data_IF_683279340479
#
_entry.id   IF_683279340479
#
_cell.length_a   1.000
_cell.length_b   1.000
_cell.length_c   1.000
_cell.angle_alpha   90.00
_cell.angle_beta   90.00
_cell.angle_gamma   90.00
#
_symmetry.space_group_name_H-M   'P 1'
#
loop_
_entity.id
_entity.type
_entity.pdbx_description
1 polymer ?
#
# COMPACT_ATOMS: atom_id res chain seq x y z
N UNK A 1 -75.24 19.08 -11.36
CA UNK A 1 -75.24 19.54 -12.88
C UNK A 1 -73.54 19.44 -12.97
N UNK A 2 -73.47 18.49 -14.06
CA UNK A 2 -72.26 17.92 -14.54
C UNK A 2 -71.85 18.75 -15.98
N UNK A 3 -70.78 19.56 -15.59
CA UNK A 3 -70.33 20.31 -17.27
C UNK A 3 -68.94 19.01 -17.61
N UNK A 4 -69.28 18.74 -18.72
CA UNK A 4 -68.04 17.73 -19.45
C UNK A 4 -67.33 18.66 -20.20
N UNK A 5 -65.89 18.65 -20.13
CA UNK A 5 -64.63 19.43 -20.56
C UNK A 5 -64.08 18.72 -21.51
N UNK A 6 -64.27 18.99 -22.64
CA UNK A 6 -63.71 18.69 -24.40
C UNK A 6 -61.94 18.40 -23.99
N UNK A 7 -61.49 17.53 -24.51
CA UNK A 7 -60.39 17.34 -24.69
C UNK A 7 -59.66 17.18 -25.82
N UNK A 8 -59.08 18.09 -26.20
CA UNK A 8 -58.32 18.03 -27.66
C UNK A 8 -56.98 17.76 -27.58
N UNK A 9 -56.79 16.62 -28.26
CA UNK A 9 -55.70 16.46 -29.03
C UNK A 9 -54.94 17.32 -29.89
N UNK A 10 -54.10 17.63 -29.69
CA UNK A 10 -52.89 18.58 -30.35
C UNK A 10 -51.56 17.38 -30.79
N UNK A 11 -51.43 17.15 -32.13
CA UNK A 11 -50.63 16.94 -32.60
C UNK A 11 -48.95 17.32 -32.45
N UNK A 12 -47.88 16.97 -31.99
CA UNK A 12 -46.10 17.37 -32.04
C UNK A 12 -46.01 17.18 -33.74
N UNK A 13 -45.85 18.45 -34.35
CA UNK A 13 -45.69 18.39 -35.75
C UNK A 13 -44.06 18.32 -35.40
N UNK A 14 -43.02 16.91 -35.90
CA UNK A 14 -41.80 17.13 -35.58
C UNK A 14 -41.10 17.79 -36.61
N UNK A 15 -40.79 19.22 -36.39
CA UNK A 15 -39.59 19.67 -37.67
C UNK A 15 -38.16 19.21 -37.28
N UNK A 16 -37.62 18.70 -38.25
CA UNK A 16 -36.29 18.23 -38.76
C UNK A 16 -35.38 18.77 -39.01
N UNK A 17 -34.77 19.69 -38.22
CA UNK A 17 -33.76 20.77 -38.63
C UNK A 17 -32.45 19.87 -39.04
N UNK A 18 -32.15 20.25 -40.05
CA UNK A 18 -30.64 19.21 -40.53
C UNK A 18 -29.99 20.75 -40.11
N UNK A 19 -28.80 20.16 -39.05
CA UNK A 19 -28.12 21.42 -39.35
C UNK A 19 -26.78 20.66 -39.82
N UNK A 20 -26.29 21.18 -40.42
CA UNK A 20 -25.30 20.85 -41.31
C UNK A 20 -23.53 21.19 -40.24
N UNK A 21 -22.56 19.96 -39.96
CA UNK A 21 -21.64 19.99 -39.09
C UNK A 21 -20.43 20.34 -40.44
N UNK A 22 -20.25 21.76 -41.04
CA UNK A 22 -18.99 21.31 -40.93
C UNK A 22 -17.69 20.55 -40.12
N UNK A 23 -17.38 19.67 -40.79
CA UNK A 23 -16.00 19.36 -40.11
C UNK A 23 -15.10 19.83 -39.56
N UNK A 24 -14.59 20.35 -38.75
CA UNK A 24 -13.18 20.36 -37.88
C UNK A 24 -12.56 19.08 -37.60
N UNK A 25 -11.97 18.42 -38.63
CA UNK A 25 -10.75 17.00 -38.37
C UNK A 25 -9.66 17.68 -37.73
N UNK A 26 -9.77 18.04 -36.97
CA UNK A 26 -8.23 17.96 -35.73
C UNK A 26 -8.18 16.46 -35.08
N UNK A 27 -7.77 16.20 -36.01
CA UNK A 27 -7.08 14.72 -35.45
C UNK A 27 -6.16 15.14 -34.27
N UNK A 28 -6.43 14.92 -32.72
CA UNK A 28 -5.88 14.82 -31.66
C UNK A 28 -5.70 13.38 -31.59
N UNK A 29 -4.49 12.70 -32.67
CA UNK A 29 -3.82 11.69 -32.36
C UNK A 29 -2.98 11.30 -30.86
N UNK A 30 -3.86 10.83 -30.06
CA UNK A 30 -3.36 10.47 -28.81
C UNK A 30 -2.77 9.10 -28.89
N UNK A 31 -1.36 9.50 -28.73
CA UNK A 31 -0.35 8.25 -29.48
C UNK A 31 -0.71 7.71 -28.35
N UNK A 32 -1.46 6.24 -28.11
CA UNK A 32 -2.34 5.49 -27.46
C UNK A 32 -0.33 4.74 -27.44
N UNK A 33 0.78 4.94 -26.33
CA UNK A 33 1.30 3.86 -26.17
C UNK A 33 0.98 2.35 -26.27
N UNK A 34 1.29 1.76 -27.64
CA UNK A 34 1.45 0.16 -27.95
C UNK A 34 2.33 -0.74 -27.11
N UNK A 35 1.54 -0.36 -26.03
CA UNK A 35 2.14 -1.66 -25.03
C UNK A 35 2.07 -2.79 -25.75
N UNK A 36 2.86 -3.88 -25.80
CA UNK A 36 2.83 -5.15 -26.63
C UNK A 36 1.56 -5.45 -25.81
N UNK A 37 0.39 -5.94 -26.27
CA UNK A 37 -0.43 -7.44 -25.76
C UNK A 37 0.43 -7.95 -24.77
N UNK A 38 -0.13 -8.12 -23.47
CA UNK A 38 0.44 -9.01 -22.36
C UNK A 38 -0.23 -9.85 -23.00
N UNK A 39 0.71 -11.46 -23.04
CA UNK A 39 0.19 -12.72 -23.53
C UNK A 39 -0.38 -13.58 -22.30
N UNK A 40 -1.63 -13.30 -21.95
CA UNK A 40 -2.19 -13.51 -21.34
C UNK A 40 -2.18 -14.82 -20.57
N UNK A 41 -1.73 -15.67 -21.82
CA UNK A 41 -1.54 -17.42 -21.69
C UNK A 41 0.22 -18.02 -21.40
N UNK A 42 0.97 -16.56 -21.10
CA UNK A 42 1.89 -16.96 -20.55
C UNK A 42 2.20 -17.58 -19.04
N UNK A 43 2.73 -18.72 -19.12
CA UNK A 43 3.51 -19.09 -17.96
C UNK A 43 3.84 -18.06 -16.94
N UNK A 44 3.12 -18.68 -15.21
CA UNK A 44 3.45 -17.10 -14.49
C UNK A 44 3.98 -17.95 -13.28
N UNK A 45 5.49 -17.49 -13.84
CA UNK A 45 7.28 -17.82 -12.90
C UNK A 45 6.93 -16.86 -11.64
N UNK A 46 6.79 -15.89 -11.84
CA UNK A 46 6.86 -15.24 -10.39
C UNK A 46 5.45 -14.26 -9.78
N UNK A 47 5.30 -13.88 -8.93
CA UNK A 47 4.05 -13.14 -8.47
C UNK A 47 4.84 -12.47 -7.44
N UNK A 48 4.11 -10.67 -7.95
CA UNK A 48 4.42 -9.55 -6.80
C UNK A 48 3.16 -9.44 -6.52
N UNK A 49 3.07 -9.37 -4.95
CA UNK A 49 1.87 -8.75 -4.18
C UNK A 49 2.09 -7.70 -3.47
N UNK A 50 1.64 -6.51 -3.97
CA UNK A 50 2.17 -5.57 -3.27
C UNK A 50 0.30 -4.63 -2.23
N UNK A 51 0.72 -4.56 -1.23
CA UNK A 51 -0.29 -4.12 -0.22
C UNK A 51 0.42 -2.20 0.36
N UNK A 52 -0.76 -1.06 0.03
CA UNK A 52 -0.55 -0.18 0.45
C UNK A 52 -1.60 -0.19 2.08
N UNK A 53 -1.11 -0.52 2.80
CA UNK A 53 -1.59 -0.58 4.09
C UNK A 53 -2.37 0.59 4.58
N UNK A 54 -3.62 0.88 4.92
CA UNK A 54 -4.62 1.45 4.58
C UNK A 54 -4.48 2.78 3.82
N UNK A 55 -4.65 2.36 2.25
CA UNK A 55 -4.55 3.40 1.26
C UNK A 55 -6.14 2.88 0.62
N UNK A 56 -7.22 3.59 1.27
CA UNK A 56 -8.78 3.41 1.03
C UNK A 56 -8.39 4.88 -0.57
N UNK A 57 -9.35 4.89 -1.26
CA UNK A 57 -9.68 5.18 -2.23
C UNK A 57 -9.43 6.43 -2.62
N UNK A 58 -9.91 7.46 -1.65
CA UNK A 58 -9.57 8.85 -1.18
C UNK A 58 -7.80 9.07 -0.94
N UNK A 59 -6.97 8.34 -0.89
CA UNK A 59 -5.53 8.45 -0.88
C UNK A 59 -5.30 8.44 -2.14
N UNK A 60 -5.06 7.36 -3.21
CA UNK A 60 -5.22 7.50 -4.47
C UNK A 60 -6.05 8.43 -5.16
N UNK A 61 -7.47 9.23 -4.78
CA UNK A 61 -7.52 10.20 -6.11
C UNK A 61 -6.97 11.16 -5.35
N UNK A 62 -6.19 11.34 -4.03
CA UNK A 62 -5.72 12.66 -3.50
C UNK A 62 -4.72 12.97 -4.25
N UNK A 63 -3.70 11.70 -4.29
CA UNK A 63 -2.24 11.20 -4.89
C UNK A 63 -1.87 12.17 -6.10
N UNK A 64 -3.30 11.48 -6.95
CA UNK A 64 -3.55 12.05 -8.15
C UNK A 64 -3.75 13.60 -8.31
N UNK A 65 -4.48 14.11 -7.60
CA UNK A 65 -4.72 15.74 -7.67
C UNK A 65 -3.12 16.16 -7.03
N UNK A 66 -2.34 15.68 -5.79
CA UNK A 66 -1.23 16.16 -5.78
C UNK A 66 -0.04 15.92 -6.66
N UNK A 67 -0.05 14.86 -7.77
CA UNK A 67 0.97 14.95 -8.92
C UNK A 67 0.25 16.02 -10.11
N UNK A 68 -1.08 16.14 -10.09
CA UNK A 68 -1.62 16.95 -11.16
C UNK A 68 -0.49 17.91 -11.48
N UNK A 69 -0.54 18.51 -12.75
CA UNK A 69 -0.06 19.54 -13.53
C UNK A 69 -0.91 20.74 -13.59
N UNK A 70 -1.05 21.56 -12.99
CA UNK A 70 -1.99 22.83 -12.92
C UNK A 70 -2.07 23.23 -14.51
N UNK A 71 -0.94 23.18 -15.09
CA UNK A 71 -1.15 23.58 -17.01
C UNK A 71 -1.82 23.10 -17.63
N UNK A 72 -2.22 21.88 -17.10
CA UNK A 72 -2.97 21.30 -18.06
C UNK A 72 -4.30 21.23 -18.16
N UNK A 73 -5.30 20.66 -18.74
CA UNK A 73 -6.49 20.85 -19.23
C UNK A 73 -7.18 19.69 -18.24
N UNK A 74 -6.74 18.43 -18.04
CA UNK A 74 -6.64 16.92 -17.33
C UNK A 74 -5.89 16.96 -16.38
N UNK A 75 -6.77 16.30 -15.18
CA UNK A 75 -5.81 15.34 -14.52
C UNK A 75 -5.08 14.22 -15.14
N UNK A 76 -3.74 14.18 -14.91
CA UNK A 76 -3.25 12.94 -15.34
C UNK A 76 -2.59 11.73 -14.38
N UNK A 77 -3.45 10.78 -15.39
CA UNK A 77 -3.60 9.46 -14.31
C UNK A 77 -1.87 9.26 -13.71
N UNK A 78 -1.96 8.87 -12.45
CA UNK A 78 -0.73 8.02 -11.64
C UNK A 78 -0.43 6.68 -12.18
N UNK A 79 0.53 6.11 -11.90
CA UNK A 79 1.04 4.53 -12.22
C UNK A 79 0.10 3.74 -11.97
N UNK A 80 -0.01 3.85 -10.91
CA UNK A 80 -1.48 3.12 -10.51
C UNK A 80 -2.72 2.70 -11.48
N UNK A 81 -3.29 4.23 -11.65
CA UNK A 81 -4.70 4.53 -12.12
C UNK A 81 -4.93 3.70 -14.09
N UNK A 82 -3.23 3.38 -14.30
CA UNK A 82 -3.26 2.67 -15.67
C UNK A 82 -3.48 1.41 -15.22
N UNK A 83 -3.16 0.75 -14.14
CA UNK A 83 -4.00 -0.83 -14.38
C UNK A 83 -4.86 -1.22 -13.18
N UNK A 84 -5.68 -0.47 -12.81
CA UNK A 84 -6.77 -0.42 -12.22
C UNK A 84 -7.72 -1.41 -12.72
N UNK A 85 -8.04 -2.41 -12.35
CA UNK A 85 -8.83 -3.63 -12.37
C UNK A 85 -10.50 -3.79 -11.97
N UNK A 86 -9.94 -3.43 -10.84
CA UNK A 86 -11.25 -3.58 -9.92
C UNK A 86 -11.58 -3.16 -8.18
N UNK A 87 -11.79 -3.80 -7.40
CA UNK A 87 -12.14 -3.50 -6.63
C UNK A 87 -12.18 -4.61 -5.23
N UNK A 88 -11.95 -4.53 -4.15
CA UNK A 88 -12.20 -5.34 -2.94
C UNK A 88 -12.77 -5.27 -2.30
N UNK A 89 -13.40 -6.10 -0.96
CA UNK A 89 -14.13 -5.94 0.05
C UNK A 89 -13.57 -6.29 0.66
N UNK A 90 -13.23 -5.99 2.08
CA UNK A 90 -12.39 -5.82 2.89
C UNK A 90 -13.18 -6.26 4.54
N UNK A 91 -14.32 -6.87 5.02
CA UNK A 91 -14.32 -7.19 6.01
C UNK A 91 -13.90 -8.64 7.13
N UNK A 92 -13.89 -8.69 8.15
CA UNK A 92 -12.90 -9.88 8.55
C UNK A 92 -14.41 -10.96 8.92
N UNK A 93 -14.31 -12.14 9.49
CA UNK A 93 -14.78 -12.84 10.17
C UNK A 93 -14.72 -12.52 11.73
N UNK A 94 -15.22 -11.46 12.14
CA UNK A 94 -15.03 -11.53 13.58
C UNK A 94 -16.44 -11.03 14.30
N UNK A 95 -16.84 -11.79 15.30
CA UNK A 95 -18.56 -11.70 16.11
C UNK A 95 -18.96 -10.21 16.38
N UNK A 96 -17.78 -9.55 16.45
CA UNK A 96 -18.01 -8.02 17.61
C UNK A 96 -17.43 -6.85 16.53
N UNK A 97 -16.70 -7.00 15.58
CA UNK A 97 -16.22 -6.01 14.76
C UNK A 97 -16.27 -6.25 13.17
N UNK A 98 -16.99 -5.70 12.47
CA UNK A 98 -17.18 -5.71 11.10
C UNK A 98 -15.90 -4.89 10.22
N UNK A 99 -15.41 -4.11 10.78
CA UNK A 99 -14.32 -3.28 10.38
C UNK A 99 -12.85 -4.28 10.68
N UNK A 100 -12.16 -4.24 9.78
CA UNK A 100 -10.86 -5.11 9.64
C UNK A 100 -9.89 -4.45 10.28
N UNK A 101 -8.76 -5.41 11.01
CA UNK A 101 -7.87 -4.84 11.14
C UNK A 101 -6.29 -5.25 10.02
N UNK A 102 -5.38 -5.14 10.34
CA UNK A 102 -4.51 -5.16 9.28
C UNK A 102 -4.66 -6.67 9.16
N UNK A 103 -4.26 -7.47 10.31
CA UNK A 103 -4.09 -8.63 10.37
C UNK A 103 -4.95 -9.88 9.82
N UNK A 104 -5.79 -9.57 9.80
CA UNK A 104 -7.10 -10.07 9.67
C UNK A 104 -7.62 -9.94 7.89
N UNK A 105 -6.96 -8.76 7.72
CA UNK A 105 -7.36 -8.44 6.17
C UNK A 105 -5.69 -8.69 5.34
N UNK A 106 -4.74 -9.04 5.88
CA UNK A 106 -3.22 -9.58 4.84
C UNK A 106 -4.08 -11.23 5.21
N UNK A 107 -4.24 -12.04 6.07
CA UNK A 107 -4.74 -13.23 6.53
C UNK A 107 -5.46 -13.73 5.65
N UNK A 108 -6.41 -12.80 5.56
CA UNK A 108 -7.42 -13.20 4.15
C UNK A 108 -6.73 -13.18 2.76
N UNK A 109 -5.88 -12.41 2.54
CA UNK A 109 -5.24 -11.90 1.55
C UNK A 109 -4.00 -13.00 1.31
N UNK A 110 -3.44 -13.73 1.91
CA UNK A 110 -2.23 -14.72 2.25
C UNK A 110 -2.64 -16.06 2.23
N UNK A 111 -4.13 -16.22 2.71
CA UNK A 111 -4.50 -17.84 3.01
C UNK A 111 -5.79 -18.12 2.06
N UNK A 112 -6.44 -17.22 1.98
CA UNK A 112 -7.95 -17.29 1.71
C UNK A 112 -8.90 -17.66 2.37
N UNK A 113 -8.57 -17.28 3.38
CA UNK A 113 -9.72 -17.61 4.65
C UNK A 113 -9.82 -16.35 5.35
N UNK A 114 -11.23 -16.07 5.73
CA UNK A 114 -11.58 -14.93 6.43
C UNK A 114 -11.14 -15.21 8.06
N UNK A 115 -10.95 -14.47 8.79
CA UNK A 115 -10.22 -14.63 10.20
C UNK A 115 -10.86 -13.25 11.04
N UNK A 116 -10.99 -13.72 12.88
CA UNK A 116 -11.17 -12.46 13.74
C UNK A 116 -9.75 -11.18 13.63
N UNK A 117 -10.10 -10.10 13.65
CA UNK A 117 -9.15 -9.40 14.02
C UNK A 117 -7.82 -9.76 14.77
N UNK A 118 -7.06 -9.25 14.63
CA UNK A 118 -5.38 -9.84 14.91
C UNK A 118 -5.08 -11.42 14.88
N UNK A 119 -5.64 -11.63 14.32
CA UNK A 119 -5.02 -13.27 13.73
C UNK A 119 -4.03 -13.15 12.84
N UNK A 120 -2.98 -14.06 12.71
CA UNK A 120 -1.92 -14.22 11.76
C UNK A 120 -1.94 -15.39 11.45
N UNK A 121 -2.05 -15.48 10.00
CA UNK A 121 -2.37 -16.44 9.58
C UNK A 121 -3.30 -18.14 10.19
N UNK A 122 -4.25 -17.74 10.97
CA UNK A 122 -4.59 -18.47 11.49
C UNK A 122 -6.63 -18.62 11.74
N UNK A 123 -6.99 -19.42 11.27
CA UNK A 123 -8.32 -19.24 11.30
C UNK A 123 -8.95 -19.10 12.77
N UNK A 124 -10.70 -19.22 12.34
CA UNK A 124 -11.76 -18.37 14.11
C UNK A 124 -11.52 -19.47 14.82
N UNK A 125 -10.80 -21.04 14.47
CA UNK A 125 -10.79 -22.19 15.53
C UNK A 125 -9.13 -21.95 16.00
N UNK A 126 -8.55 -20.98 15.89
CA UNK A 126 -6.15 -20.50 16.05
C UNK A 126 -6.33 -21.41 15.38
N UNK A 127 -6.88 -22.32 14.41
CA UNK A 127 -6.09 -23.31 12.97
C UNK A 127 -4.96 -22.82 12.19
N UNK A 128 -3.89 -22.90 12.74
CA UNK A 128 -2.40 -22.67 11.29
C UNK A 128 -3.46 -22.63 9.63
N UNK A 129 -3.47 -21.89 8.97
CA UNK A 129 -4.15 -21.74 7.66
C UNK A 129 -2.94 -21.34 6.73
N UNK A 130 -2.43 -22.36 5.90
CA UNK A 130 -1.37 -22.38 4.68
C UNK A 130 -1.60 -21.14 3.89
N UNK A 131 -0.27 -20.62 3.82
CA UNK A 131 0.03 -18.89 3.12
C UNK A 131 0.42 -19.15 1.85
N UNK A 132 0.03 -18.22 0.88
CA UNK A 132 0.63 -18.63 -0.86
C UNK A 132 1.89 -18.80 -0.74
N UNK A 133 2.92 -17.82 0.40
CA UNK A 133 4.10 -17.59 0.36
C UNK A 133 4.62 -19.11 0.62
N UNK A 134 3.96 -20.17 1.87
CA UNK A 134 4.74 -21.32 2.33
C UNK A 134 4.39 -22.42 0.69
N UNK A 135 3.23 -22.04 -0.22
CA UNK A 135 2.75 -22.86 -0.45
C UNK A 135 4.10 -22.61 -2.08
N UNK A 136 4.44 -21.33 -2.64
CA UNK A 136 5.23 -20.69 -3.43
C UNK A 136 6.56 -21.51 -2.74
N UNK A 137 6.92 -21.58 -1.59
CA UNK A 137 8.10 -22.36 -1.25
C UNK A 137 8.27 -23.72 -1.52
N UNK A 138 6.93 -24.44 -0.90
CA UNK A 138 6.98 -25.73 -1.79
C UNK A 138 7.14 -26.45 -2.53
N UNK A 139 6.74 -25.27 -3.56
CA UNK A 139 7.04 -25.32 -4.78
C UNK A 139 9.03 -25.44 -5.56
N UNK A 140 9.71 -24.76 -4.50
CA UNK A 140 10.77 -24.48 -4.43
C UNK A 140 11.13 -23.65 -5.11
N UNK A 141 10.12 -21.84 -5.03
CA UNK A 141 10.50 -20.79 -5.64
C UNK A 141 10.92 -20.30 -4.42
N UNK A 142 11.98 -19.12 -4.79
CA UNK A 142 12.15 -18.19 -3.73
C UNK A 142 11.16 -17.40 -3.23
N UNK A 143 11.44 -16.55 -1.84
CA UNK A 143 9.82 -16.27 -1.52
C UNK A 143 10.80 -14.82 -0.33
N UNK A 144 10.47 -13.89 -0.72
CA UNK A 144 10.22 -12.68 0.09
C UNK A 144 9.40 -11.64 0.81
N UNK A 145 9.37 -10.94 1.86
CA UNK A 145 9.03 -10.15 2.61
C UNK A 145 9.43 -8.45 2.38
N UNK A 146 9.00 -7.63 2.37
CA UNK A 146 9.26 -6.47 2.24
C UNK A 146 8.28 -5.62 2.86
N UNK A 147 8.35 -4.60 3.70
CA UNK A 147 7.58 -3.60 4.55
C UNK A 147 8.54 -2.39 5.46
N UNK A 148 7.72 -1.64 5.12
CA UNK A 148 8.20 -0.11 5.72
C UNK A 148 8.03 -0.46 7.17
N UNK A 149 7.01 -1.17 7.80
CA UNK A 149 6.94 -1.54 9.22
C UNK A 149 7.97 -2.06 10.10
N UNK A 150 7.75 -2.79 11.13
CA UNK A 150 8.42 -3.58 11.79
C UNK A 150 8.01 -5.31 10.67
N UNK A 151 9.48 -5.49 10.38
CA UNK A 151 9.31 -6.77 9.32
C UNK A 151 8.26 -7.99 9.99
N UNK A 152 7.78 -7.68 10.75
CA UNK A 152 7.04 -9.06 11.92
C UNK A 152 5.82 -8.17 12.21
N UNK A 153 5.57 -6.87 11.35
CA UNK A 153 4.00 -6.38 11.90
C UNK A 153 2.89 -7.23 11.26
N UNK A 154 1.69 -6.88 11.02
CA UNK A 154 0.54 -7.75 10.76
C UNK A 154 0.71 -8.08 9.53
N UNK A 155 0.76 -7.19 8.59
CA UNK A 155 0.76 -7.71 7.16
C UNK A 155 1.75 -8.37 6.80
N UNK A 156 3.04 -8.26 6.92
CA UNK A 156 3.93 -9.37 6.75
C UNK A 156 4.01 -10.57 7.44
N UNK A 157 3.64 -10.39 8.60
CA UNK A 157 3.55 -11.80 9.69
C UNK A 157 2.49 -12.52 8.44
N UNK A 158 1.37 -12.27 8.25
CA UNK A 158 0.27 -12.87 8.03
C UNK A 158 0.75 -13.54 6.40
N UNK A 159 1.79 -13.52 6.21
CA UNK A 159 2.39 -14.44 5.05
C UNK A 159 3.02 -15.04 5.56
N UNK A 160 4.23 -15.42 6.28
CA UNK A 160 5.47 -15.84 6.43
C UNK A 160 5.29 -16.35 8.61
N UNK A 161 4.20 -16.51 9.20
CA UNK A 161 4.19 -16.77 10.48
C UNK A 161 2.93 -17.43 10.49
N UNK A 162 2.66 -17.88 11.78
CA UNK A 162 1.28 -18.09 12.17
C UNK A 162 1.38 -17.94 13.92
N UNK A 163 0.05 -17.19 14.39
CA UNK A 163 -0.06 -16.59 15.35
C UNK A 163 -1.01 -16.42 15.94
N UNK A 164 -1.57 -16.62 17.20
CA UNK A 164 -3.42 -15.93 17.35
C UNK A 164 -3.44 -14.10 17.61
N UNK A 165 -2.15 -13.92 17.65
CA UNK A 165 -2.15 -12.21 18.03
C UNK A 165 -1.25 -11.79 17.46
N UNK A 166 -1.46 -10.65 16.56
CA UNK A 166 -0.60 -9.74 15.94
C UNK A 166 0.75 -9.04 17.04
N UNK A 167 0.18 -9.07 18.19
CA UNK A 167 0.92 -8.03 19.30
C UNK A 167 2.44 -9.28 19.49
N UNK A 168 2.06 -10.67 19.61
CA UNK A 168 2.88 -11.51 19.65
C UNK A 168 4.67 -11.16 18.90
N UNK A 169 5.34 -10.34 18.19
CA UNK A 169 5.95 -9.81 17.11
C UNK A 169 7.47 -10.45 17.44
N UNK A 170 7.83 -11.08 19.39
CA UNK A 170 8.62 -11.65 19.12
C UNK A 170 9.31 -13.16 18.88
N UNK A 171 7.40 -13.78 19.00
CA UNK A 171 7.32 -14.87 18.62
C UNK A 171 7.01 -15.06 17.00
N UNK A 172 6.73 -14.73 16.70
CA UNK A 172 6.66 -14.11 15.24
C UNK A 172 7.81 -14.00 14.25
N UNK A 173 8.79 -12.94 15.13
CA UNK A 173 10.43 -13.11 14.86
C UNK A 173 11.21 -14.46 14.85
N UNK A 174 10.79 -15.22 15.64
CA UNK A 174 10.95 -16.72 15.98
C UNK A 174 11.12 -17.50 15.21
N UNK A 175 9.66 -17.48 14.70
CA UNK A 175 9.23 -18.01 13.64
C UNK A 175 9.40 -18.06 11.89
N UNK A 176 9.97 -17.07 11.96
CA UNK A 176 10.85 -16.52 10.42
C UNK A 176 12.09 -17.18 10.66
N UNK A 177 12.85 -17.49 11.52
CA UNK A 177 13.93 -18.31 11.43
C UNK A 177 13.60 -19.59 11.34
N UNK A 178 13.06 -20.03 12.63
CA UNK A 178 12.87 -21.59 13.15
C UNK A 178 11.77 -22.42 12.19
N UNK A 179 10.53 -21.86 11.86
CA UNK A 179 10.25 -23.01 10.66
C UNK A 179 10.93 -22.84 9.23
N UNK A 180 10.34 -23.82 8.84
CA UNK A 180 11.19 -24.75 7.56
C UNK A 180 9.99 -25.14 6.69
N UNK A 181 10.06 -24.94 5.66
CA UNK A 181 9.52 -25.92 4.45
C UNK A 181 10.64 -26.15 4.06
N UNK A 182 10.31 -28.04 3.42
CA UNK A 182 11.42 -28.71 3.17
C UNK A 182 12.65 -28.57 3.65
N UNK A 183 12.92 -28.28 4.60
CA UNK A 183 13.94 -28.24 5.73
C UNK A 183 15.08 -26.82 5.22
N UNK A 184 14.15 -25.54 4.52
CA UNK A 184 14.76 -24.83 4.27
C UNK A 184 14.11 -23.71 5.11
N UNK A 185 14.82 -22.83 5.60
CA UNK A 185 13.93 -21.62 6.09
C UNK A 185 12.85 -21.12 5.12
N UNK A 186 11.85 -20.66 5.27
CA UNK A 186 10.38 -20.08 4.79
C UNK A 186 10.46 -18.62 3.57
N UNK A 187 11.41 -17.89 4.06
CA UNK A 187 11.45 -16.64 3.55
C UNK A 187 12.99 -16.75 3.45
N UNK A 188 13.45 -16.17 2.13
CA UNK A 188 14.72 -15.55 1.25
C UNK A 188 15.03 -14.68 1.26
N UNK A 189 14.46 -13.51 1.49
CA UNK A 189 14.51 -12.26 1.53
C UNK A 189 13.38 -11.63 2.77
N UNK A 190 13.93 -10.49 3.27
CA UNK A 190 13.84 -10.30 4.48
C UNK A 190 13.64 -8.75 5.02
N UNK A 191 13.25 -7.59 3.81
CA UNK A 191 13.58 -6.17 3.92
C UNK A 191 12.49 -5.55 5.11
N UNK A 192 12.95 -4.63 6.17
CA UNK A 192 12.07 -3.94 6.56
C UNK A 192 12.65 -2.76 8.07
N UNK A 193 11.89 -2.88 8.63
CA UNK A 193 12.04 -2.46 10.25
C UNK A 193 12.22 -3.47 10.78
N UNK A 194 12.39 -3.22 12.71
CA UNK A 194 12.15 -4.17 13.57
C UNK A 194 13.56 -4.23 14.06
N UNK A 195 14.45 -3.85 14.36
CA UNK A 195 16.11 -4.72 14.88
C UNK A 195 15.53 -5.19 16.15
N UNK A 196 14.58 -3.80 17.13
CA UNK A 196 14.89 -4.41 18.70
C UNK A 196 14.18 -5.95 18.51
N UNK A 197 13.34 -6.76 17.00
CA UNK A 197 13.14 -7.63 17.47
C UNK A 197 13.92 -8.87 17.28
N UNK A 198 14.59 -8.54 17.00
CA UNK A 198 15.75 -9.65 16.14
C UNK A 198 17.08 -9.55 16.89
N UNK A 199 17.27 -8.80 17.64
CA UNK A 199 18.74 -8.49 18.52
C UNK A 199 18.20 -8.44 20.04
N UNK A 200 17.50 -9.23 20.51
CA UNK A 200 17.03 -8.95 21.72
C UNK A 200 17.68 -10.29 22.97
N UNK A 201 18.00 -9.37 24.12
CA UNK A 201 18.79 -9.97 24.99
C UNK A 201 18.95 -11.90 25.81
N UNK A 202 17.51 -12.36 25.41
CA UNK A 202 17.24 -13.10 25.24
C UNK A 202 17.52 -14.32 24.02
N UNK A 203 17.29 -13.70 22.51
CA UNK A 203 17.99 -14.42 21.62
C UNK A 203 18.48 -13.23 20.74
N UNK A 204 19.56 -13.48 19.77
CA UNK A 204 20.09 -12.76 18.47
C UNK A 204 19.96 -13.08 17.14
N UNK A 205 18.57 -13.11 16.73
CA UNK A 205 18.31 -13.83 15.52
C UNK A 205 19.01 -13.78 14.09
N UNK A 206 19.52 -11.91 14.22
CA UNK A 206 20.28 -11.50 12.89
C UNK A 206 21.80 -12.33 12.97
N UNK A 207 22.16 -13.37 14.42
CA UNK A 207 23.55 -13.99 14.24
C UNK A 207 23.23 -15.26 13.55
N UNK A 208 21.99 -15.96 14.30
CA UNK A 208 21.28 -17.09 13.86
C UNK A 208 20.82 -17.26 12.15
N UNK A 209 20.62 -15.91 11.95
CA UNK A 209 20.44 -15.85 10.16
C UNK A 209 21.45 -15.80 9.84
N UNK A 210 22.91 -15.31 9.92
CA UNK A 210 23.79 -14.99 9.60
C UNK A 210 24.89 -16.51 9.53
N UNK A 211 24.54 -17.17 10.50
CA UNK A 211 25.51 -18.59 11.05
C UNK A 211 24.29 -19.41 9.55
N UNK A 212 23.46 -19.27 9.05
CA UNK A 212 22.60 -20.05 8.14
C UNK A 212 22.66 -19.37 7.16
N UNK A 213 23.78 -18.54 6.64
CA UNK A 213 24.27 -18.20 5.26
C UNK A 213 23.38 -16.99 4.90
N UNK A 214 22.49 -16.26 5.86
CA UNK A 214 22.23 -14.90 5.41
C UNK A 214 22.98 -13.82 5.45
N UNK A 215 22.65 -12.91 4.23
CA UNK A 215 23.73 -11.25 4.70
C UNK A 215 22.67 -10.91 5.51
N UNK A 216 23.39 -10.03 6.40
CA UNK A 216 22.87 -8.82 7.53
C UNK A 216 23.12 -7.89 6.99
N UNK A 217 21.66 -6.86 6.79
CA UNK A 217 22.59 -5.42 6.34
C UNK A 217 21.50 -4.29 6.99
N UNK A 218 22.44 -3.37 7.37
CA UNK A 218 21.12 -2.04 7.98
C UNK A 218 21.05 -0.57 7.51
N UNK A 219 21.39 -0.88 5.90
CA UNK A 219 21.42 0.93 5.39
C UNK A 219 21.52 0.30 3.71
N UNK A 220 21.27 1.54 2.86
CA UNK A 220 21.03 1.38 1.90
C UNK A 220 22.06 1.15 1.31
N UNK A 221 23.82 1.81 1.51
CA UNK A 221 24.92 0.98 0.73
C UNK A 221 24.93 0.24 1.04
N UNK A 222 25.24 -0.82 2.19
CA UNK A 222 24.80 -2.66 2.27
C UNK A 222 24.29 -3.01 1.51
N UNK A 223 22.85 -2.56 1.77
CA UNK A 223 22.10 -3.19 0.81
C UNK A 223 22.37 -3.27 -0.75
N UNK A 224 23.11 -2.31 -1.34
CA UNK A 224 23.30 -2.43 -2.92
C UNK A 224 24.24 -2.90 -2.66
N UNK A 225 24.88 -3.55 -2.00
CA UNK A 225 26.60 -3.94 -2.56
C UNK A 225 26.72 -5.26 -2.08
N UNK A 226 25.48 -5.73 -1.09
CA UNK A 226 25.16 -7.31 -0.69
C UNK A 226 24.44 -8.38 -2.33
N UNK A 227 24.91 -8.95 -2.30
CA UNK A 227 24.74 -10.07 -3.57
C UNK A 227 24.58 -11.14 -2.99
N UNK A 228 24.01 -11.39 -1.98
CA UNK A 228 23.84 -12.86 -1.39
C UNK A 228 22.06 -12.94 -1.95
N UNK A 229 22.02 -14.22 -2.16
CA UNK A 229 20.32 -14.46 -2.56
C UNK A 229 19.07 -14.58 -1.60
N UNK A 230 19.66 -14.61 -0.45
CA UNK A 230 19.37 -14.86 1.52
C UNK A 230 20.25 -13.62 2.01
N UNK A 231 18.61 -12.55 2.44
CA UNK A 231 19.58 -11.39 3.09
C UNK A 231 18.21 -10.83 4.23
N UNK A 232 18.77 -10.98 5.52
CA UNK A 232 18.09 -9.62 6.83
C UNK A 232 18.42 -8.23 6.67
N UNK A 233 17.51 -7.62 6.07
CA UNK A 233 17.55 -6.79 5.72
C UNK A 233 16.82 -5.16 7.12
N UNK A 234 17.49 -5.03 8.20
CA UNK A 234 17.06 -4.56 9.26
C UNK A 234 16.78 -3.03 9.11
N UNK A 235 16.47 -2.10 9.22
CA UNK A 235 16.71 -0.54 8.58
C UNK A 235 16.60 0.21 9.94
N UNK A 236 15.48 0.00 10.56
CA UNK A 236 15.09 0.69 11.86
C UNK A 236 15.08 -0.20 13.04
N UNK A 237 15.12 0.44 14.14
CA UNK A 237 14.78 -0.58 15.33
C UNK A 237 13.23 -0.61 15.33
N UNK A 238 12.30 0.07 15.21
CA UNK A 238 10.91 0.02 14.63
C UNK A 238 10.60 0.50 13.60
N UNK A 239 9.49 0.38 13.13
CA UNK A 239 8.78 0.88 12.03
C UNK A 239 10.00 1.63 11.16
N UNK A 240 9.99 1.76 9.91
CA UNK A 240 11.05 3.26 9.89
C UNK A 240 10.30 4.78 9.46
N UNK A 241 11.09 5.50 9.26
CA UNK A 241 10.28 6.76 9.33
C UNK A 241 9.68 6.90 8.49
N UNK A 242 8.74 7.90 8.23
CA UNK A 242 7.96 8.42 6.67
C UNK A 242 8.84 8.97 5.93
N UNK A 243 8.40 8.39 5.01
CA UNK A 243 9.94 8.59 3.29
C UNK A 243 9.87 10.20 3.30
N UNK A 244 9.12 11.17 3.57
CA UNK A 244 9.60 12.38 3.29
C UNK A 244 10.92 13.13 4.42
N UNK A 245 10.97 11.95 5.92
CA UNK A 245 11.96 11.98 7.27
C UNK A 245 12.79 11.29 6.61
N UNK A 246 13.09 10.56 5.70
CA UNK A 246 14.22 9.68 6.00
C UNK A 246 15.57 10.10 5.37
N UNK A 247 16.66 9.83 5.66
CA UNK A 247 17.58 9.91 5.17
C UNK A 247 18.28 9.46 4.22
N UNK A 248 18.97 10.03 3.49
CA UNK A 248 19.84 9.19 2.23
C UNK A 248 20.57 7.85 2.57
N UNK A 249 20.80 7.09 3.72
CA UNK A 249 21.03 6.03 4.49
C UNK A 249 20.47 5.41 4.79
N UNK A 250 18.81 5.42 4.59
CA UNK A 250 17.64 4.73 4.22
C UNK A 250 17.19 4.12 3.30
N UNK A 251 17.30 2.97 2.66
CA UNK A 251 16.28 2.11 1.49
C UNK A 251 14.73 3.19 1.74
N UNK A 252 14.45 3.24 0.04
CA UNK A 252 13.25 3.32 -0.20
C UNK A 252 12.17 2.14 -0.25
N UNK A 253 10.98 2.45 -0.05
CA UNK A 253 10.46 0.90 -0.70
C UNK A 253 10.77 0.63 -1.97
N UNK A 254 10.77 1.44 -3.26
CA UNK A 254 11.46 1.05 -4.09
C UNK A 254 12.84 0.49 -4.45
N UNK A 255 14.15 1.10 -3.68
CA UNK A 255 15.02 0.51 -3.56
C UNK A 255 15.17 -0.94 -2.81
N UNK A 256 14.10 -1.27 -1.92
CA UNK A 256 13.90 -2.50 -1.59
C UNK A 256 13.18 -3.33 -2.22
N UNK A 257 12.31 -3.04 -2.38
CA UNK A 257 11.34 -3.92 -4.08
C UNK A 257 12.61 -4.37 -4.85
N UNK A 258 13.08 -3.75 -5.28
CA UNK A 258 14.13 -3.77 -6.92
C UNK A 258 14.93 -4.84 -5.86
N UNK A 259 15.93 -4.52 -4.96
CA UNK A 259 17.13 -5.37 -4.38
C UNK A 259 16.24 -6.64 -4.11
N UNK A 260 14.91 -6.82 -3.81
CA UNK A 260 14.28 -8.41 -3.42
C UNK A 260 14.08 -9.03 -4.98
N UNK A 261 13.51 -8.20 -5.60
CA UNK A 261 13.49 -8.77 -7.36
C UNK A 261 14.45 -9.06 -7.74
N UNK A 262 15.52 -8.66 -7.57
CA UNK A 262 17.34 -8.92 -7.81
C UNK A 262 17.78 -10.69 -7.52
N UNK A 263 17.52 -10.80 -6.32
CA UNK A 263 17.67 -11.52 -5.37
C UNK A 263 17.12 -13.16 -5.62
N UNK A 264 15.87 -12.47 -5.84
CA UNK A 264 14.98 -13.82 -5.80
C UNK A 264 14.68 -14.52 -7.17
N UNK A 265 14.64 -13.41 -8.30
CA UNK A 265 15.12 -13.68 -9.62
C UNK A 265 15.86 -14.73 -10.09
N UNK A 266 16.85 -15.02 -9.39
CA UNK A 266 18.04 -15.65 -9.95
C UNK A 266 17.63 -17.33 -9.34
N UNK A 267 16.27 -17.48 -8.70
CA UNK A 267 15.74 -18.71 -8.75
C UNK A 267 14.74 -19.21 -10.10
N UNK A 268 15.96 -20.45 -10.62
CA UNK A 268 15.20 -20.83 -11.87
C UNK A 268 13.38 -21.28 -11.46
N UNK A 269 13.06 -21.58 -10.71
CA UNK A 269 11.75 -21.85 -10.73
C UNK A 269 10.62 -20.73 -10.44
N UNK A 270 11.15 -19.27 -10.48
CA UNK A 270 10.56 -18.30 -10.05
C UNK A 270 10.57 -18.00 -8.85
N UNK A 271 9.37 -17.01 -8.15
CA UNK A 271 9.55 -16.69 -6.77
C UNK A 271 7.99 -15.79 -6.41
N UNK A 272 7.95 -15.84 -5.20
CA UNK A 272 6.54 -15.12 -4.25
C UNK A 272 7.30 -13.81 -3.69
N UNK A 273 6.76 -12.69 -4.13
CA UNK A 273 7.22 -11.59 -3.16
C UNK A 273 6.08 -10.91 -2.68
N UNK A 274 5.73 -10.34 -1.54
CA UNK A 274 5.23 -9.20 -0.89
C UNK A 274 6.13 -8.47 -0.35
N UNK A 275 5.25 -7.16 -0.82
CA UNK A 275 5.59 -5.71 -0.69
C UNK A 275 4.26 -4.64 0.02
N UNK A 276 4.87 -4.33 1.41
CA UNK A 276 3.99 -3.11 1.55
C UNK A 276 4.06 -2.15 1.71
N UNK A 277 3.97 -0.86 1.41
CA UNK A 277 3.84 0.24 2.02
C UNK A 277 3.13 0.68 3.48
N UNK A 278 3.35 0.11 4.67
CA UNK A 278 3.07 0.33 5.94
C UNK A 278 2.53 1.32 6.32
N UNK A 279 3.33 2.54 5.68
CA UNK A 279 3.61 3.82 6.64
C UNK A 279 2.26 4.89 6.06
N UNK A 280 1.30 4.58 5.26
CA UNK A 280 0.38 5.21 4.87
C UNK A 280 -0.83 4.84 5.47
N UNK A 281 -0.78 4.03 6.16
CA UNK A 281 -1.88 3.39 7.64
C UNK A 281 -1.33 4.06 8.62
N UNK A 282 -0.62 4.26 9.62
CA UNK A 282 0.37 5.15 10.48
C UNK A 282 0.04 6.99 9.95
N UNK A 283 0.15 7.25 9.06
CA UNK A 283 -0.10 8.58 8.35
C UNK A 283 -2.00 8.85 8.60
N UNK A 284 -2.62 7.41 8.16
CA UNK A 284 -3.75 7.60 8.24
C UNK A 284 -4.14 7.72 9.75
N UNK A 285 -3.81 6.98 10.64
CA UNK A 285 -3.96 6.67 12.10
C UNK A 285 -3.92 8.13 12.90
N UNK A 286 -2.51 8.80 12.78
CA UNK A 286 -2.63 9.95 12.63
C UNK A 286 -3.02 11.39 12.49
N UNK A 287 -3.83 11.24 11.33
CA UNK A 287 -4.74 12.25 10.08
C UNK A 287 -3.84 13.06 9.65
N UNK A 288 -2.13 12.82 9.27
CA UNK A 288 -1.14 13.52 9.05
C UNK A 288 -0.90 12.78 6.69
N UNK A 289 -1.71 13.93 6.65
CA UNK A 289 -1.84 13.82 5.17
C UNK A 289 -0.47 14.13 4.41
N UNK A 290 0.73 15.09 4.82
CA UNK A 290 1.64 15.63 4.26
C UNK A 290 2.42 13.37 4.46
N UNK A 291 2.60 13.11 5.44
CA UNK A 291 3.58 11.49 5.93
C UNK A 291 2.41 10.77 4.70
N UNK A 292 0.92 10.60 4.65
CA UNK A 292 0.64 9.71 4.36
C UNK A 292 0.56 10.23 2.34
N UNK A 293 0.23 11.56 1.77
CA UNK A 293 1.42 11.85 0.62
C UNK A 293 2.88 11.10 0.45
N UNK A 294 2.82 11.17 0.95
CA UNK A 294 4.63 11.21 0.95
C UNK A 294 4.67 9.81 0.70
N UNK A 295 4.33 8.98 1.68
CA UNK A 295 4.12 7.45 1.40
C UNK A 295 3.65 7.02 0.17
N UNK A 296 2.59 7.63 -0.15
CA UNK A 296 1.32 7.07 -1.36
C UNK A 296 2.87 7.49 -2.55
N UNK A 297 3.97 8.66 -2.66
CA UNK A 297 4.72 8.22 -3.44
C UNK A 297 5.57 7.26 -3.36
N UNK A 298 5.89 6.42 -2.28
CA UNK A 298 7.21 5.56 -2.03
C UNK A 298 6.58 4.10 -2.69
N UNK A 299 5.10 4.16 -2.51
CA UNK A 299 4.50 3.00 -3.14
C UNK A 299 3.87 3.14 -3.99
N UNK A 300 3.66 4.15 -4.80
CA UNK A 300 3.79 4.22 -6.37
C UNK A 300 4.95 3.88 -6.96
N UNK A 301 6.16 4.20 -6.40
CA UNK A 301 7.88 4.12 -6.93
C UNK A 301 7.74 2.17 -7.03
N UNK A 302 7.61 1.90 -5.62
CA UNK A 302 8.15 0.80 -5.52
C UNK A 302 7.03 -0.20 -6.35
N UNK A 303 5.56 0.06 -6.62
CA UNK A 303 4.73 -0.56 -7.32
C UNK A 303 5.42 -0.27 -9.14
N UNK A 304 5.73 0.86 -9.30
CA UNK A 304 6.34 1.22 -10.70
C UNK A 304 7.44 0.08 -11.00
N UNK A 305 8.27 0.00 -9.65
CA UNK A 305 9.82 -0.87 -10.29
C UNK A 305 9.08 -2.80 -10.64
N UNK A 306 8.09 -3.03 -9.61
CA UNK A 306 7.55 -4.22 -10.10
C UNK A 306 6.59 -4.40 -11.46
N UNK A 307 6.35 -3.76 -11.99
CA UNK A 307 5.47 -3.62 -13.24
C UNK A 307 6.80 -3.46 -13.91
N UNK A 308 7.86 -2.42 -14.26
CA UNK A 308 8.76 -2.15 -14.99
C UNK A 308 9.83 -3.59 -15.13
N UNK A 309 9.61 -4.81 -14.10
CA UNK A 309 10.49 -5.57 -14.17
C UNK A 309 9.24 -6.97 -14.93
N UNK A 310 8.08 -6.95 -14.61
CA UNK A 310 6.90 -7.82 -14.68
C UNK A 310 7.06 -7.29 -16.81
N UNK A 311 7.14 -5.64 -17.58
CA UNK A 311 7.01 -5.86 -18.48
C UNK A 311 8.37 -6.68 -19.30
N UNK A 312 9.24 -6.13 -18.67
CA UNK A 312 10.45 -7.12 -19.21
C UNK A 312 10.55 -8.24 -18.90
N UNK A 313 10.46 -9.06 -17.88
CA UNK A 313 10.51 -10.48 -17.57
C UNK A 313 9.17 -11.31 -18.68
N UNK A 314 8.14 -10.37 -18.79
CA UNK A 314 6.73 -11.42 -19.11
C UNK A 314 6.25 -12.42 -18.82
N UNK A 315 6.68 -13.22 -17.89
CA UNK A 315 6.35 -13.99 -17.07
C UNK A 315 6.12 -14.10 -15.23
N UNK A 316 5.90 -12.63 -15.10
CA UNK A 316 5.35 -11.81 -13.64
C UNK A 316 4.17 -11.75 -13.68
N UNK A 317 2.89 -11.73 -12.65
CA UNK A 317 2.01 -11.77 -12.08
C UNK A 317 2.34 -10.31 -11.75
N UNK A 318 1.83 -8.81 -11.34
CA UNK A 318 2.18 -8.18 -10.22
C UNK A 318 0.21 -7.70 -10.11
N UNK A 319 0.31 -7.69 -8.70
CA UNK A 319 -1.08 -7.59 -7.97
C UNK A 319 -0.76 -6.26 -6.97
N UNK A 320 -1.43 -5.37 -7.00
CA UNK A 320 -1.64 -4.27 -5.87
C UNK A 320 -2.81 -3.57 -5.46
N UNK A 321 -3.32 -4.13 -3.73
CA UNK A 321 -4.34 -3.17 -3.50
C UNK A 321 -3.85 -2.99 -2.09
N UNK A 322 -5.04 -2.52 -1.58
CA UNK A 322 -4.91 -2.14 0.46
C UNK A 322 -5.35 -3.36 1.20
N UNK A 323 -5.51 -3.17 2.02
CA UNK A 323 -6.06 -4.05 2.87
C UNK A 323 -7.56 -3.36 3.64
N UNK A 324 -7.47 -2.06 4.20
CA UNK A 324 -8.76 -1.23 4.32
C UNK A 324 -8.15 0.35 4.15
N UNK A 325 -9.34 0.97 4.44
CA UNK A 325 -8.96 2.39 4.19
C UNK A 325 -8.96 3.16 5.97
N UNK A 326 -7.76 4.02 5.99
CA UNK A 326 -7.61 4.57 7.40
C UNK A 326 -7.89 5.73 7.68
N UNK A 327 -8.21 6.45 9.07
CA UNK A 327 -8.76 7.73 8.82
C UNK A 327 -10.10 8.13 8.84
N UNK A 328 -10.70 7.95 7.99
CA UNK A 328 -11.94 8.25 6.75
C UNK A 328 -12.15 9.09 6.32
N UNK A 329 -10.64 9.55 5.37
CA UNK A 329 -10.16 10.31 5.11
C UNK A 329 -10.88 11.41 3.70
N UNK A 330 -11.13 12.14 3.52
CA UNK A 330 -12.10 12.68 3.03
C UNK A 330 -11.45 14.43 1.78
N UNK A 331 -11.32 13.94 0.70
CA UNK A 331 -10.73 15.34 -0.29
C UNK A 331 -12.17 16.48 -0.60
N UNK A 332 -11.86 17.13 0.33
CA UNK A 332 -12.97 18.50 0.31
C UNK A 332 -13.72 18.42 2.20
N UNK A 333 -13.39 19.18 2.68
CA UNK A 333 -14.23 19.33 4.20
C UNK A 333 -14.43 20.51 4.34
N UNK A 334 -15.45 21.12 5.25
CA UNK A 334 -15.91 22.38 5.61
C UNK A 334 -16.61 22.96 5.01
N UNK A 335 -17.25 22.18 4.24
CA UNK A 335 -18.85 22.32 3.39
C UNK A 335 -17.79 23.14 1.62
N UNK A 336 -16.42 23.31 1.71
CA UNK A 336 -15.89 23.50 0.38
C UNK A 336 -15.56 22.35 -0.60
N UNK A 337 -15.83 23.02 -1.72
CA UNK A 337 -15.71 21.73 -3.24
C UNK A 337 -14.73 22.08 -3.44
N UNK A 338 -13.25 22.01 -2.99
CA UNK A 338 -11.84 22.01 -3.37
C UNK A 338 -11.16 21.50 -2.28
N UNK A 339 -9.74 20.80 -3.07
CA UNK A 339 -8.73 20.41 -2.10
C UNK A 339 -7.13 20.90 -3.36
N UNK A 340 -6.72 21.41 -2.11
CA UNK A 340 -5.40 21.86 -2.35
C UNK A 340 -4.76 21.55 -1.99
N UNK A 341 -3.63 20.93 -3.17
CA UNK A 341 -2.41 19.95 -2.77
C UNK A 341 -1.25 21.09 -2.48
N UNK A 342 -1.29 22.51 -2.57
CA UNK A 342 0.24 23.51 -2.80
C UNK A 342 -0.13 23.56 -1.04
N UNK A 343 -0.17 23.64 -0.19
CA UNK A 343 -0.15 23.25 1.29
C UNK A 343 0.79 22.05 1.57
N UNK A 344 0.01 21.05 1.23
CA UNK A 344 0.96 19.37 1.40
C UNK A 344 1.77 19.70 0.45
N UNK A 345 2.29 20.14 -0.65
CA UNK A 345 3.65 20.17 -1.25
C UNK A 345 4.94 21.25 -0.81
N UNK A 346 4.24 22.31 0.28
CA UNK A 346 4.94 23.04 0.54
C UNK A 346 5.98 22.47 1.91
N UNK A 347 5.39 21.21 2.59
CA UNK A 347 6.01 20.35 3.51
C UNK A 347 7.05 19.74 3.47
N UNK A 348 8.60 20.10 3.86
CA UNK A 348 9.32 19.37 3.85
C UNK A 348 9.83 18.42 4.58
N UNK A 349 9.13 18.06 6.04
CA UNK A 349 9.15 17.08 7.00
C UNK A 349 7.72 16.94 7.44
N UNK A 350 7.21 15.78 7.88
CA UNK A 350 6.12 15.63 8.52
C UNK A 350 6.10 16.72 9.40
N UNK A 351 4.47 16.85 10.36
CA UNK A 351 4.17 17.56 11.07
C UNK A 351 4.81 16.82 12.75
N UNK A 352 4.65 15.80 12.92
CA UNK A 352 5.62 14.71 14.14
C UNK A 352 6.85 15.09 14.08
N UNK A 353 7.87 15.25 12.97
CA UNK A 353 9.02 15.55 13.15
C UNK A 353 9.00 16.85 13.49
N UNK A 354 8.63 17.92 12.95
CA UNK A 354 8.49 19.27 13.50
C UNK A 354 8.23 19.55 15.08
N UNK A 355 7.18 18.21 15.58
CA UNK A 355 6.61 18.44 17.02
C UNK A 355 7.89 18.07 17.29
N UNK A 356 8.22 17.04 17.38
CA UNK A 356 9.49 16.37 17.97
C UNK A 356 10.62 17.30 18.45
N UNK A 357 10.86 18.28 17.01
CA UNK A 357 11.51 19.21 17.50
C UNK A 357 11.48 20.22 18.14
N UNK A 358 10.20 20.48 18.16
CA UNK A 358 9.65 21.68 18.95
C UNK A 358 9.63 21.26 20.96
N UNK A 359 9.10 19.99 20.81
CA UNK A 359 9.07 19.28 21.95
C UNK A 359 10.45 19.54 22.83
N UNK A 360 11.42 19.18 22.03
CA UNK A 360 12.72 19.06 22.17
C UNK A 360 13.98 20.71 23.04
N UNK A 361 12.42 21.55 22.30
CA UNK A 361 13.03 23.04 22.83
C UNK A 361 13.14 23.77 21.70
N UNK A 362 13.49 23.42 20.94
CA UNK A 362 13.47 24.32 19.34
C UNK A 362 12.39 25.27 19.46
N UNK A 363 12.45 26.36 18.66
CA UNK A 363 11.70 27.30 18.66
C UNK A 363 10.56 27.48 18.00
N UNK A 364 9.16 27.14 17.70
CA UNK A 364 7.79 27.13 17.20
C UNK A 364 7.79 28.12 15.63
N UNK A 365 8.51 29.19 15.90
CA UNK A 365 8.26 30.25 14.49
C UNK A 365 9.68 29.79 13.55
N UNK A 366 11.05 29.74 13.98
CA UNK A 366 11.67 29.35 13.00
C UNK A 366 11.37 27.66 12.69
N UNK A 367 10.99 26.68 13.72
CA UNK A 367 10.92 24.82 13.12
C UNK A 367 9.72 25.30 12.26
N UNK A 368 8.47 25.68 12.37
CA UNK A 368 7.28 25.73 10.79
C UNK A 368 8.57 26.67 9.94
N UNK A 369 9.11 28.18 10.19
CA UNK A 369 9.33 28.50 9.05
C UNK A 369 10.02 27.70 7.80
N UNK A 370 10.91 26.86 8.96
CA UNK A 370 12.01 25.98 8.12
C UNK A 370 11.09 24.53 7.47
N UNK A 371 10.33 24.60 7.56
CA UNK A 371 9.96 22.94 7.30
C UNK A 371 8.70 23.43 6.64
N UNK A 372 8.08 24.43 6.38
CA UNK A 372 6.93 24.92 5.77
C UNK A 372 6.99 25.76 4.81
N UNK A 373 7.11 25.42 3.72
CA UNK A 373 7.34 26.77 2.96
C UNK A 373 6.16 27.08 2.82
N UNK A 374 5.66 27.61 3.61
CA UNK A 374 4.07 28.44 3.47
C UNK A 374 3.90 30.15 4.26
N UNK A 375 3.38 31.21 3.68
CA UNK A 375 3.32 32.20 4.43
C UNK A 375 2.46 32.22 6.02
N UNK A 376 2.90 31.82 6.76
CA UNK A 376 2.24 31.02 7.87
C UNK A 376 1.45 33.06 8.18
N UNK A 377 0.57 32.59 9.13
CA UNK A 377 -0.02 33.82 9.99
C UNK A 377 0.41 33.96 11.21
N UNK A 378 0.40 35.08 11.72
CA UNK A 378 0.52 34.80 13.50
C UNK A 378 -0.45 34.19 14.13
N UNK A 379 -1.45 34.01 13.72
CA UNK A 379 -2.40 33.03 14.80
C UNK A 379 -2.11 32.10 14.35
N UNK A 380 -1.69 30.88 13.13
CA UNK A 380 -1.43 30.03 13.11
C UNK A 380 -0.19 29.69 13.62
N UNK A 381 1.04 30.45 13.69
CA UNK A 381 2.22 30.15 14.71
C UNK A 381 1.65 30.01 16.07
N UNK A 382 0.39 31.02 16.52
CA UNK A 382 0.09 31.06 18.16
C UNK A 382 -0.52 29.78 18.60
N UNK A 383 -1.49 28.99 17.50
CA UNK A 383 -1.68 28.27 17.64
C UNK A 383 -0.95 26.89 18.37
N UNK A 384 0.51 26.43 17.35
CA UNK A 384 1.20 25.89 18.02
C UNK A 384 1.94 26.39 19.07
N UNK A 385 2.18 27.31 19.27
CA UNK A 385 2.77 27.95 20.45
C UNK A 385 2.08 27.67 21.55
N UNK A 386 0.85 27.89 21.93
CA UNK A 386 -0.72 27.91 22.90
C UNK A 386 0.11 26.16 23.73
N UNK A 387 0.04 25.27 22.73
CA UNK A 387 0.11 23.55 22.94
C UNK A 387 1.39 23.32 23.33
N UNK A 388 2.79 24.33 22.51
CA UNK A 388 4.26 23.38 23.20
C UNK A 388 4.94 23.99 24.06
N UNK A 389 4.26 24.49 24.89
CA UNK A 389 4.64 24.62 26.78
C UNK A 389 4.38 23.07 27.17
N UNK A 390 3.08 22.30 26.60
CA UNK A 390 2.98 20.60 27.02
C UNK A 390 4.20 20.00 26.84
N UNK A 391 5.01 20.08 25.98
CA UNK A 391 5.77 19.24 25.11
C UNK A 391 5.97 17.97 25.49
N UNK A 392 4.50 17.61 25.31
CA UNK A 392 3.77 16.81 24.26
C UNK A 392 3.79 16.43 22.88
N UNK A 393 4.33 15.82 22.18
CA UNK A 393 4.58 15.52 20.93
C UNK A 393 2.75 15.50 20.35
N UNK A 394 2.59 14.87 20.74
CA UNK A 394 1.16 14.88 19.71
C UNK A 394 0.35 16.30 19.68
N UNK A 395 -0.18 16.57 21.00
CA UNK A 395 -0.90 18.04 20.73
C UNK A 395 0.28 18.90 20.30
N UNK A 396 0.91 19.14 19.58
CA UNK A 396 2.11 20.24 18.89
C UNK A 396 2.05 19.77 17.57
N UNK A 397 1.77 18.02 17.16
CA UNK A 397 1.61 17.45 16.48
C UNK A 397 0.55 17.66 14.88
N UNK A 398 -0.44 17.42 16.31
CA UNK A 398 -2.35 17.56 16.25
C UNK A 398 -2.51 19.45 15.56
N UNK A 399 -1.51 20.29 16.05
CA UNK A 399 -1.71 21.52 16.22
C UNK A 399 -1.14 22.14 14.76
N UNK A 400 0.02 21.13 13.82
CA UNK A 400 0.42 21.76 12.87
C UNK A 400 -0.53 21.29 11.88
N UNK A 401 -0.69 19.88 11.75
CA UNK A 401 -2.05 18.91 11.12
C UNK A 401 -2.86 19.93 10.76
N UNK A 402 -3.80 20.33 11.69
CA UNK A 402 -4.95 21.12 11.63
C UNK A 402 -4.46 22.89 11.06
N UNK A 403 -3.67 22.97 11.02
CA UNK A 403 -2.72 24.33 10.18
C UNK A 403 -2.95 23.43 8.15
N UNK A 404 -2.36 22.73 7.92
CA UNK A 404 -2.46 22.34 6.20
C UNK A 404 -3.33 21.25 6.15
N UNK A 405 -4.22 21.09 6.84
CA UNK A 405 -5.16 20.35 6.79
C UNK A 405 -6.63 21.27 6.33
N UNK A 406 -6.33 22.49 7.42
CA UNK A 406 -7.42 23.68 7.36
C UNK A 406 -7.16 24.76 5.73
N UNK A 407 -5.79 24.64 5.15
CA UNK A 407 -5.53 24.95 3.73
C UNK A 407 -5.35 24.57 2.71
N UNK A 408 -5.44 22.95 2.87
CA UNK A 408 -5.84 22.07 1.95
C UNK A 408 -7.20 21.39 1.84
N UNK A 409 -8.35 21.61 2.68
CA UNK A 409 -9.81 21.16 3.13
C UNK A 409 -9.47 19.45 3.01
N UNK A 410 -8.49 18.86 3.69
CA UNK A 410 -8.11 17.71 4.27
C UNK A 410 -9.42 17.70 5.38
N UNK A 411 -10.23 16.67 5.40
CA UNK A 411 -11.22 16.14 6.38
C UNK A 411 -10.69 14.72 6.52
N UNK A 412 -11.15 14.21 8.02
CA UNK A 412 -10.89 12.87 8.96
C UNK A 412 -11.95 12.78 9.73
N UNK A 413 -12.30 11.54 9.52
CA UNK A 413 -13.73 11.02 10.87
C UNK A 413 -13.02 10.27 11.44
N UNK A 414 -12.03 10.06 12.23
CA UNK A 414 -11.46 9.07 12.83
C UNK A 414 -10.31 9.26 12.96
N UNK A 415 -9.19 8.66 14.05
CA UNK A 415 -8.17 8.13 13.93
C UNK A 415 -7.88 6.34 13.67
N UNK A 416 -9.36 5.41 13.03
CA UNK A 416 -9.17 4.51 13.36
C UNK A 416 -9.24 3.75 11.71
N UNK A 417 -9.47 2.51 11.79
CA UNK A 417 -9.80 1.94 10.07
C UNK A 417 -11.22 2.66 9.57
N UNK A 418 -11.63 2.13 8.16
CA UNK A 418 -13.02 2.37 7.85
C UNK A 418 -13.12 1.46 6.81
N UNK A 419 -14.41 0.80 6.74
CA UNK A 419 -14.98 -0.43 6.57
C UNK A 419 -15.50 -0.27 4.74
N UNK A 420 -14.85 0.66 4.09
CA UNK A 420 -15.23 0.93 2.86
C UNK A 420 -14.17 -0.32 1.95
N UNK A 421 -14.75 -0.40 0.49
CA UNK A 421 -14.39 -1.07 -0.52
C UNK A 421 -13.10 -0.53 -1.13
N UNK A 422 -11.83 -1.43 -1.33
CA UNK A 422 -10.45 -0.91 -1.67
C UNK A 422 -9.98 -1.46 -3.56
N UNK A 423 -9.28 -0.15 -3.77
CA UNK A 423 -8.78 -0.59 -5.74
C UNK A 423 -8.10 -1.90 -5.61
N UNK A 424 -8.30 -2.80 -6.27
CA UNK A 424 -7.35 -3.86 -6.94
C UNK A 424 -6.38 -3.24 -8.10
N UNK A 425 -5.90 -3.37 -8.39
CA UNK A 425 -4.48 -2.83 -9.36
C UNK A 425 -3.94 -4.15 -10.15
N UNK A 426 -3.87 -4.61 -11.17
CA UNK A 426 -3.11 -5.98 -11.78
C UNK A 426 -2.70 -5.65 -12.96
N UNK A 427 -1.51 -6.56 -13.23
CA UNK A 427 -0.70 -6.72 -14.71
C UNK A 427 0.27 -7.77 -14.91
N UNK A 428 0.51 -8.47 -15.87
CA UNK A 428 0.74 -9.40 -16.65
C UNK A 428 -0.18 -10.46 -16.60
N UNK A 429 0.71 -12.15 -17.01
CA UNK A 429 -0.41 -12.80 -17.24
C UNK A 429 -1.70 -13.77 -16.09
N UNK A 430 -3.04 -13.72 -15.84
CA UNK A 430 -4.01 -13.93 -15.01
C UNK A 430 -4.56 -13.03 -14.79
N UNK A 431 -4.09 -11.73 -14.82
CA UNK A 431 -4.56 -10.23 -14.42
C UNK A 431 -5.69 -9.76 -14.18
N UNK A 432 -6.79 -10.78 -15.33
CA UNK A 432 -7.99 -10.05 -15.59
C UNK A 432 -8.76 -10.96 -14.68
N UNK A 433 -8.33 -11.70 -13.97
CA UNK A 433 -8.45 -12.93 -13.05
C UNK A 433 -9.16 -11.71 -11.61
N UNK A 434 -8.58 -10.65 -11.36
CA UNK A 434 -8.47 -9.74 -10.13
C UNK A 434 -9.86 -8.58 -10.64
N UNK A 435 -10.52 -8.63 -12.07
CA UNK A 435 -11.15 -7.91 -12.50
C UNK A 435 -12.56 -7.84 -11.60
N UNK A 436 -12.95 -6.58 -11.72
CA UNK A 436 -14.20 -6.48 -10.70
C UNK A 436 -14.63 -6.52 -9.52
N UNK A 437 -15.46 -6.85 -8.78
CA UNK A 437 -16.29 -6.88 -7.57
C UNK A 437 -15.57 -8.09 -6.83
N UNK A 438 -14.36 -8.09 -5.90
CA UNK A 438 -14.42 -9.68 -5.55
C UNK A 438 -14.34 -9.54 -4.00
N UNK A 439 -13.93 -10.49 -2.99
CA UNK A 439 -13.46 -10.83 -1.68
C UNK A 439 -11.83 -10.55 -1.70
N UNK A 440 -11.36 -10.19 -0.30
CA UNK A 440 -10.15 -10.29 -0.47
C UNK A 440 -9.45 -11.41 0.01
N UNK A 441 -10.32 -12.27 -0.25
CA UNK A 441 -10.08 -13.88 -0.01
C UNK A 441 -9.22 -14.86 -1.17
N UNK A 442 -9.93 -13.71 -2.53
CA UNK A 442 -10.28 -14.52 -3.61
C UNK A 442 -8.37 -14.13 -4.26
N UNK A 443 -7.59 -13.04 -3.78
CA UNK A 443 -6.43 -13.10 -3.77
C UNK A 443 -5.72 -14.25 -3.68
N UNK A 444 -5.86 -14.75 -2.43
CA UNK A 444 -4.91 -16.03 -2.08
C UNK A 444 -5.36 -17.35 -2.96
N UNK A 445 -6.60 -17.15 -3.07
CA UNK A 445 -7.64 -18.32 -4.13
C UNK A 445 -6.79 -18.50 -5.52
N UNK A 446 -6.45 -17.20 -6.27
CA UNK A 446 -6.49 -17.10 -7.42
C UNK A 446 -4.67 -17.53 -7.73
N UNK A 447 -3.78 -17.11 -6.59
CA UNK A 447 -2.82 -17.18 -6.33
C UNK A 447 -2.53 -18.53 -6.45
N UNK A 448 -2.79 -19.38 -5.15
CA UNK A 448 -2.53 -20.83 -5.22
C UNK A 448 -3.49 -21.45 -6.39
N UNK A 449 -4.28 -21.20 -6.90
CA UNK A 449 -4.65 -21.75 -8.11
C UNK A 449 -3.50 -21.59 -9.64
N UNK A 450 -3.07 -20.74 -9.33
CA UNK A 450 -1.45 -20.24 -10.63
C UNK A 450 -0.93 -21.16 -9.69
N UNK A 451 -0.35 -20.96 -8.34
CA UNK A 451 1.06 -22.12 -8.22
C UNK A 451 0.77 -23.72 -8.35
N UNK A 452 -0.81 -23.97 -8.35
CA UNK A 452 -0.56 -25.14 -8.56
C UNK A 452 -1.00 -26.13 -9.82
N UNK A 453 -1.20 -25.19 -11.07
CA UNK A 453 -1.42 -24.95 -12.25
C UNK A 453 -0.02 -25.22 -13.04
N UNK A 454 1.20 -24.88 -12.18
CA UNK A 454 2.66 -24.89 -12.79
C UNK A 454 3.17 -26.32 -12.67
N UNK A 455 2.35 -27.42 -12.28
CA UNK A 455 2.04 -28.89 -11.90
C UNK A 455 1.79 -29.24 -13.22
N UNK A 456 0.47 -28.79 -13.43
CA UNK A 456 -0.49 -29.83 -14.70
C UNK A 456 -0.48 -28.70 -16.06
N UNK A 457 -0.11 -29.32 -16.70
CA UNK A 457 -1.01 -28.69 -18.38
C UNK A 457 -2.14 -29.20 -17.90
N UNK A 458 -3.33 -28.13 -17.62
CA UNK A 458 -4.61 -28.99 -17.71
C UNK A 458 -5.49 -27.93 -19.48
N UNK A 459 -5.75 -29.30 -19.96
CA UNK A 459 -6.36 -28.85 -20.96
C UNK A 459 -8.38 -28.61 -20.09
N UNK A 460 -8.44 -27.30 -20.67
CA UNK A 460 -9.78 -27.05 -20.05
C UNK A 460 -10.86 -27.44 -21.19
N UNK A 461 -11.69 -28.40 -20.49
CA UNK A 461 -12.92 -28.74 -21.31
C UNK A 461 -13.79 -27.43 -20.36
N UNK A 462 -14.32 -27.09 -21.83
CA UNK A 462 -15.61 -25.85 -21.70
C UNK A 462 -16.55 -26.69 -21.11
N UNK A 463 -17.58 -26.08 -20.33
CA UNK A 463 -18.48 -26.63 -20.06
C UNK A 463 -19.65 -24.78 -20.22
#
# INVERSE_FOLDING_TARGET
MFKKNLVKKILPLAMVSTVAFAGFEGTIAAKAQTNKPVNTNAEIKNVIFLIGDGMGVSYTSAYRYLKDNPATKFVEPTELDKYLVGQQTTYPEDPKQNVTDSASAATAMAAGVKTYNAAIAVDNDQSEVKTVLEAAKEQGKATGLVATSEITHATPASFGSHDVNRNNMNAIADDYFDERVNGKHKIDVLLGGGSDLFIRKDRNLVEEFQKDGYSAVSNLQELKKDNNDQVLGLFAKRGMPKMIDRTEEMPSLADMTNAAIDRLNQNKKGFFLMVEGSQIDWAGHDNDIVGAMSEMEDFEKAFKAAIDFAKKDGHTLVVATADHSTGGYSIGARGEYNWFSAPIKAAKRTPDFMAEQIAGGADVKETLTKYLDLPLTDKEIQSVKDVAGSKRVVDIDNAIEQIIDTRSFTGWTTGGHTGEDVNVYAFGPASERFAGQIDNTDNAKIIFGILEKGNKKTVIEDK
#
